data_IF_232207279180
#
_entry.id   IF_232207279180
#
_cell.length_a   1.000
_cell.length_b   1.000
_cell.length_c   1.000
_cell.angle_alpha   90.00
_cell.angle_beta   90.00
_cell.angle_gamma   90.00
#
_symmetry.space_group_name_H-M   'P 1'
#
loop_
_entity.id
_entity.type
_entity.pdbx_description
1 polymer ?
#
# COMPACT_ATOMS: atom_id res chain seq x y z
N UNK A 1 -29.97 -12.73 4.41
CA UNK A 1 -29.60 -13.62 3.83
C UNK A 1 -27.89 -12.54 3.10
N UNK A 2 -27.02 -12.53 3.84
CA UNK A 2 -25.97 -11.10 3.09
C UNK A 2 -25.24 -12.01 1.93
N UNK A 3 -25.36 -10.45 1.08
CA UNK A 3 -24.54 -10.67 -0.40
C UNK A 3 -23.25 -10.95 -0.13
N UNK A 4 -22.37 -10.96 1.24
CA UNK A 4 -20.92 -10.93 1.60
C UNK A 4 -20.07 -11.91 0.80
N UNK A 5 -21.14 -13.59 0.20
CA UNK A 5 -19.85 -14.19 0.40
C UNK A 5 -19.33 -14.24 -1.72
N UNK A 6 -20.18 -13.49 -2.79
CA UNK A 6 -20.30 -14.04 -4.19
C UNK A 6 -18.84 -12.83 -4.32
N UNK A 7 -17.88 -12.50 -3.82
CA UNK A 7 -16.67 -11.40 -4.46
C UNK A 7 -15.33 -12.61 -3.68
N UNK A 8 -15.64 -13.84 -3.79
CA UNK A 8 -14.36 -14.48 -3.53
C UNK A 8 -13.90 -15.23 -4.66
N UNK A 9 -13.35 -14.23 -5.79
CA UNK A 9 -13.00 -14.62 -6.93
C UNK A 9 -11.94 -13.12 -7.34
N UNK A 10 -10.87 -13.97 -6.65
CA UNK A 10 -9.56 -14.72 -7.39
C UNK A 10 -8.90 -14.80 -6.52
N UNK A 11 -8.42 -16.66 -6.24
CA UNK A 11 -7.70 -17.17 -5.19
C UNK A 11 -6.27 -17.18 -5.29
N UNK A 12 -5.38 -15.81 -5.50
CA UNK A 12 -4.12 -16.26 -4.87
C UNK A 12 -4.32 -14.72 -3.53
N UNK A 13 -3.88 -15.42 -2.95
CA UNK A 13 -3.85 -14.88 -1.53
C UNK A 13 -3.18 -13.83 -1.53
N UNK A 14 -2.41 -13.47 -2.57
CA UNK A 14 -1.05 -11.90 -2.95
C UNK A 14 -2.07 -10.91 -2.67
N UNK A 15 -3.34 -10.90 -2.80
CA UNK A 15 -4.35 -9.69 -2.94
C UNK A 15 -5.06 -9.22 -1.45
N UNK A 16 -4.94 -10.57 -1.05
CA UNK A 16 -5.87 -10.49 0.30
C UNK A 16 -4.70 -9.98 1.66
N UNK A 17 -3.71 -10.58 2.10
CA UNK A 17 -2.41 -10.02 2.85
C UNK A 17 -2.24 -8.45 3.01
N UNK A 18 -2.43 -7.70 1.78
CA UNK A 18 -2.42 -6.54 1.69
C UNK A 18 -3.35 -5.66 2.07
N UNK A 19 -4.40 -6.12 1.98
CA UNK A 19 -6.24 -5.50 2.58
C UNK A 19 -5.88 -6.16 4.15
N UNK A 20 -5.66 -7.41 4.45
CA UNK A 20 -5.97 -7.93 5.87
C UNK A 20 -4.87 -6.88 6.78
N UNK A 21 -3.71 -6.61 5.97
CA UNK A 21 -2.88 -5.32 7.12
C UNK A 21 -3.35 -4.05 7.80
N UNK A 22 -4.10 -3.48 6.38
CA UNK A 22 -4.66 -2.34 6.99
C UNK A 22 -5.86 -2.40 7.31
N UNK A 23 -6.88 -3.49 6.98
CA UNK A 23 -7.80 -3.10 8.18
C UNK A 23 -8.04 -2.85 9.09
N UNK A 24 -7.67 -3.27 10.02
CA UNK A 24 -6.96 -2.95 11.58
C UNK A 24 -7.83 -1.50 11.59
N UNK A 25 -6.49 -0.65 10.99
CA UNK A 25 -6.18 0.69 11.03
C UNK A 25 -7.61 1.66 10.24
N UNK A 26 -7.71 1.01 9.06
CA UNK A 26 -8.85 1.68 8.17
C UNK A 26 -10.53 1.48 9.45
N UNK A 27 -10.32 0.45 10.12
CA UNK A 27 -11.67 0.21 11.03
C UNK A 27 -11.75 1.39 12.37
N UNK A 28 -10.50 0.90 12.53
CA UNK A 28 -10.50 1.89 13.74
C UNK A 28 -10.53 3.77 13.62
N UNK A 29 -9.90 3.79 12.05
CA UNK A 29 -10.07 5.55 11.76
C UNK A 29 -12.03 5.61 10.97
N UNK A 30 -12.52 4.49 10.95
CA UNK A 30 -13.72 4.83 10.08
C UNK A 30 -13.43 4.96 8.96
N UNK A 31 -12.45 4.24 8.09
CA UNK A 31 -12.47 4.49 6.80
C UNK A 31 -12.55 3.40 5.98
N UNK A 32 -12.82 3.83 4.67
CA UNK A 32 -12.71 2.63 3.45
C UNK A 32 -11.83 2.38 2.98
N UNK A 33 -11.39 1.21 2.59
CA UNK A 33 -10.21 0.50 2.09
C UNK A 33 -10.67 0.76 0.30
N UNK A 34 -9.54 1.29 -0.11
CA UNK A 34 -9.79 1.23 -1.69
C UNK A 34 -8.93 0.17 -2.35
N UNK A 35 -9.24 -0.87 -2.84
CA UNK A 35 -9.00 -2.42 -3.37
C UNK A 35 -9.25 -2.02 -4.64
N UNK A 36 -9.68 -1.19 -5.59
CA UNK A 36 -10.13 -1.24 -7.06
C UNK A 36 -8.88 -1.08 -8.05
N UNK A 37 -7.91 -0.90 -7.48
CA UNK A 37 -6.18 -1.46 -8.51
C UNK A 37 -5.79 -2.55 -8.30
N UNK A 38 -5.56 -3.40 -9.72
CA UNK A 38 -5.12 -4.63 -9.75
C UNK A 38 -3.42 -4.43 -9.16
N UNK A 39 -3.41 -5.56 -9.01
CA UNK A 39 -1.72 -5.80 -8.31
C UNK A 39 -0.69 -5.58 -9.10
N UNK A 40 -0.60 -5.61 -10.61
CA UNK A 40 0.19 -5.61 -11.79
C UNK A 40 -0.02 -4.33 -12.08
N UNK A 41 -0.80 -3.47 -11.21
CA UNK A 41 -1.09 -2.06 -12.28
C UNK A 41 -0.87 -0.71 -11.44
N UNK A 42 0.36 -0.17 -11.21
CA UNK A 42 0.94 0.69 -10.38
C UNK A 42 0.72 1.97 -10.98
N UNK A 43 -0.09 2.08 -12.07
CA UNK A 43 0.02 3.62 -12.68
C UNK A 43 -1.56 4.20 -12.44
N UNK A 44 -2.73 2.90 -12.08
CA UNK A 44 -3.85 2.55 -11.26
C UNK A 44 -3.61 3.67 -9.88
N UNK A 45 -2.31 3.29 -9.06
CA UNK A 45 -1.98 3.85 -7.63
C UNK A 45 -1.38 5.19 -7.80
N UNK A 46 -0.91 5.73 -8.74
CA UNK A 46 -0.56 7.14 -9.47
C UNK A 46 -1.80 8.02 -9.60
N UNK A 47 -2.71 7.46 -10.34
CA UNK A 47 -3.90 8.11 -10.67
C UNK A 47 -4.79 8.24 -9.47
N UNK A 48 -4.78 7.13 -8.74
CA UNK A 48 -5.99 7.46 -7.58
C UNK A 48 -4.89 8.34 -6.33
N UNK A 49 -3.32 8.33 -6.21
CA UNK A 49 -2.93 9.25 -5.69
C UNK A 49 -3.08 10.94 -5.88
N UNK A 50 -2.69 11.17 -7.24
CA UNK A 50 -3.21 12.35 -8.02
C UNK A 50 -4.08 13.27 -7.79
N UNK A 51 -5.61 12.29 -8.02
CA UNK A 51 -6.77 12.76 -7.82
C UNK A 51 -6.99 12.40 -6.68
N UNK A 52 -6.35 12.17 -5.27
CA UNK A 52 -6.55 13.09 -4.03
C UNK A 52 -6.73 13.70 -3.53
N UNK A 53 -7.80 14.31 -3.40
CA UNK A 53 -8.23 16.19 -2.74
C UNK A 53 -8.29 15.90 -1.22
N UNK A 54 -8.32 14.84 -0.82
CA UNK A 54 -8.75 14.85 1.05
C UNK A 54 -7.62 15.39 1.84
N UNK A 55 -7.94 15.62 3.15
CA UNK A 55 -6.65 16.46 3.62
C UNK A 55 -6.10 14.85 4.54
N UNK A 56 -4.79 15.36 5.18
CA UNK A 56 -4.38 14.00 5.66
C UNK A 56 -3.16 13.06 4.59
N UNK A 57 -2.73 12.03 5.23
CA UNK A 57 -1.70 11.18 4.18
C UNK A 57 -2.53 10.37 3.59
N UNK A 58 -2.06 9.34 2.57
CA UNK A 58 -2.60 8.27 2.05
C UNK A 58 -1.57 7.08 2.19
N UNK A 59 -2.22 6.14 2.61
CA UNK A 59 -1.83 4.90 3.20
C UNK A 59 -1.54 3.89 1.97
N UNK A 60 -0.84 3.20 1.36
CA UNK A 60 -0.38 2.36 0.31
C UNK A 60 0.20 0.81 0.87
N UNK A 61 -0.69 -0.01 0.83
CA UNK A 61 -0.03 -1.28 1.26
C UNK A 61 -0.29 -2.10 0.17
N UNK A 62 1.32 -2.68 -0.34
CA UNK A 62 1.37 -3.64 -1.69
C UNK A 62 2.13 -4.94 -1.21
N UNK A 63 2.19 -5.50 -2.05
CA UNK A 63 3.44 -6.50 -2.43
C UNK A 63 4.80 -5.84 -2.74
N UNK A 64 5.26 -6.24 -2.12
CA UNK A 64 6.53 -5.86 -1.70
C UNK A 64 7.77 -5.30 -3.05
N UNK A 65 7.37 -6.68 -3.93
CA UNK A 65 8.16 -6.11 -5.43
C UNK A 65 7.41 -5.27 -6.24
N UNK A 66 6.16 -4.69 -5.78
CA UNK A 66 5.57 -3.69 -6.83
C UNK A 66 5.65 -2.26 -5.83
N UNK A 67 5.91 -2.23 -4.88
CA UNK A 67 6.29 -0.69 -3.71
C UNK A 67 7.15 -0.01 -4.36
N UNK A 68 8.34 -0.47 -5.17
CA UNK A 68 9.60 0.11 -5.88
C UNK A 68 9.11 0.85 -7.15
N UNK A 69 8.08 -0.06 -8.23
CA UNK A 69 7.31 0.64 -9.29
C UNK A 69 6.37 1.89 -9.10
N UNK A 70 5.80 1.65 -7.41
CA UNK A 70 4.57 2.33 -7.30
C UNK A 70 5.36 3.97 -6.87
N UNK A 71 6.74 3.68 -6.59
CA UNK A 71 7.81 5.22 -6.19
C UNK A 71 8.07 5.50 -7.72
N UNK A 72 8.88 4.58 -8.20
CA UNK A 72 9.14 5.34 -9.67
C UNK A 72 7.68 5.94 -10.82
N UNK A 73 6.54 5.29 -10.54
CA UNK A 73 5.56 6.11 -10.69
C UNK A 73 4.77 6.93 -10.70
N UNK A 74 5.11 7.30 -9.36
CA UNK A 74 4.54 8.62 -8.03
C UNK A 74 5.60 9.60 -9.09
N UNK A 75 6.61 9.69 -9.00
CA UNK A 75 7.66 10.48 -9.34
C UNK A 75 9.39 10.33 -9.68
N UNK A 76 9.83 9.33 -8.36
CA UNK A 76 10.73 9.20 -8.40
C UNK A 76 11.80 8.20 -9.29
N UNK A 77 12.51 9.04 -10.53
CA UNK A 77 13.15 8.15 -11.41
C UNK A 77 14.30 7.70 -10.53
N UNK A 78 14.65 7.38 -9.55
CA UNK A 78 15.89 6.46 -8.83
C UNK A 78 15.16 6.36 -7.47
N UNK A 79 13.86 5.55 -7.61
CA UNK A 79 12.99 4.73 -6.60
C UNK A 79 13.98 3.76 -5.79
N UNK A 80 14.07 3.65 -4.68
CA UNK A 80 14.95 2.76 -3.80
C UNK A 80 14.71 1.36 -4.18
N UNK A 81 15.15 0.18 -3.60
CA UNK A 81 14.42 -1.33 -3.56
C UNK A 81 14.05 -1.10 -2.45
N UNK A 82 12.76 -2.07 -2.38
CA UNK A 82 12.33 -2.00 -1.15
C UNK A 82 13.04 -3.73 -0.53
N UNK A 83 13.02 -4.00 0.42
CA UNK A 83 14.35 -5.03 1.31
C UNK A 83 12.88 -6.23 0.90
N UNK A 84 13.42 -7.42 0.02
CA UNK A 84 12.36 -8.67 -0.14
C UNK A 84 12.19 -9.50 1.02
N UNK A 85 12.73 -9.57 1.73
CA UNK A 85 12.73 -10.13 3.35
C UNK A 85 12.36 -9.29 4.26
N UNK A 86 11.98 -8.06 4.04
CA UNK A 86 11.23 -7.53 5.29
C UNK A 86 9.86 -7.04 4.54
N UNK A 87 8.56 -7.33 5.87
CA UNK A 87 7.23 -6.86 5.35
C UNK A 87 6.23 -5.56 6.03
N UNK A 88 7.06 -5.28 7.34
CA UNK A 88 6.95 -4.22 8.19
C UNK A 88 7.66 -2.74 8.20
N UNK A 89 7.87 -2.59 7.06
CA UNK A 89 8.73 -1.26 6.95
C UNK A 89 7.80 -0.20 6.45
N UNK A 90 7.73 0.92 6.72
CA UNK A 90 7.17 2.02 6.04
C UNK A 90 7.41 3.33 5.41
N UNK A 91 7.43 3.19 4.25
CA UNK A 91 8.23 4.52 3.53
C UNK A 91 7.54 6.11 3.96
N UNK A 92 7.98 6.65 3.63
CA UNK A 92 6.99 8.40 3.79
C UNK A 92 7.90 8.86 2.47
N UNK A 93 7.09 9.21 1.96
CA UNK A 93 7.02 9.73 0.32
C UNK A 93 6.70 11.53 -0.04
N UNK A 94 6.80 12.37 0.73
CA UNK A 94 6.08 13.76 0.90
C UNK A 94 5.90 14.00 -0.41
N UNK A 95 5.21 15.05 -0.64
CA UNK A 95 4.84 15.57 -1.68
C UNK A 95 5.79 16.20 -2.49
N UNK A 96 5.37 15.99 -4.38
CA UNK A 96 6.26 15.90 -5.03
C UNK A 96 7.10 14.69 -5.60
N UNK A 97 6.81 13.53 -4.62
CA UNK A 97 6.72 12.43 -5.03
C UNK A 97 8.20 11.81 -5.60
N UNK A 98 9.21 12.56 -4.80
CA UNK A 98 10.96 12.64 -5.96
C UNK A 98 11.80 11.92 -5.35
N UNK A 99 11.28 11.35 -3.98
CA UNK A 99 12.49 10.80 -3.18
C UNK A 99 11.54 10.25 -1.47
N UNK A 100 11.83 8.85 -1.10
CA UNK A 100 11.70 8.22 0.06
C UNK A 100 12.75 9.65 1.04
N UNK A 101 12.00 9.85 1.76
CA UNK A 101 12.27 10.81 3.21
C UNK A 101 12.36 9.69 4.27
N UNK A 102 11.83 9.05 4.67
CA UNK A 102 11.84 8.41 5.69
C UNK A 102 11.50 6.85 6.03
N UNK A 103 12.31 5.63 6.16
CA UNK A 103 11.80 4.49 6.51
C UNK A 103 11.92 3.97 7.59
N UNK A 104 11.12 3.70 8.77
CA UNK A 104 10.79 2.89 9.66
C UNK A 104 9.89 1.48 9.88
N UNK A 105 10.14 1.21 11.07
CA UNK A 105 9.24 0.03 11.26
C UNK A 105 8.16 0.38 12.86
N UNK A 106 7.37 -0.11 12.99
CA UNK A 106 6.17 0.39 14.48
C UNK A 106 6.81 -0.80 15.30
N UNK A 107 8.18 -1.61 15.20
CA UNK A 107 8.71 -2.10 16.13
C UNK A 107 8.01 -3.01 16.98
N UNK A 108 7.22 -3.76 16.18
CA UNK A 108 6.27 -4.65 16.41
C UNK A 108 6.95 -6.01 16.75
N UNK A 109 7.09 -6.73 17.97
CA UNK A 109 7.76 -7.42 18.39
C UNK A 109 7.44 -9.04 18.01
N UNK A 110 8.53 -9.21 16.89
CA UNK A 110 8.47 -10.26 16.49
C UNK A 110 8.76 -10.50 14.77
N UNK A 111 8.37 -9.43 14.25
CA UNK A 111 8.41 -8.55 13.09
C UNK A 111 9.89 -8.21 12.35
N UNK A 112 10.33 -7.66 13.51
CA UNK A 112 11.39 -7.10 13.02
C UNK A 112 12.89 -7.48 13.39
N UNK A 113 13.11 -9.21 12.97
CA UNK A 113 13.99 -10.18 13.19
C UNK A 113 14.72 -10.15 12.07
#
# INVERSE_FOLDING_TARGET
MSPLCEYLTVLDGSRKRPYDTVKPLADDLGLKIDHSCDRDDPKCVKDKVNNYSGSGNVLICWEHDALTDIVEKLGDDNAPKYPGDRFDLIWTDPPKYTSITDEYSENCPGLDN
#
